data_IF_835957708353
#
_entry.id   IF_835957708353
#
_cell.length_a   1.000
_cell.length_b   1.000
_cell.length_c   1.000
_cell.angle_alpha   90.00
_cell.angle_beta   90.00
_cell.angle_gamma   90.00
#
_symmetry.space_group_name_H-M   'P 1'
#
loop_
_entity.id
_entity.type
_entity.pdbx_description
1 polymer ?
#
# COMPACT_ATOMS: atom_id res chain seq x y z
N UNK A 1 -1.89 -44.62 -31.39
CA UNK A 1 -1.57 -42.95 -31.08
C UNK A 1 -0.77 -42.90 -30.06
N UNK A 2 0.49 -42.75 -30.12
CA UNK A 2 1.44 -42.97 -28.64
C UNK A 2 1.76 -42.01 -27.93
N UNK A 3 1.44 -41.88 -26.41
CA UNK A 3 1.12 -40.51 -25.71
C UNK A 3 2.64 -40.37 -25.22
N UNK A 4 3.85 -39.45 -25.84
CA UNK A 4 5.04 -39.02 -25.60
C UNK A 4 4.73 -38.84 -24.41
N UNK A 5 5.27 -39.28 -23.52
CA UNK A 5 5.72 -39.13 -21.79
C UNK A 5 6.37 -37.56 -22.10
N UNK A 6 6.10 -36.63 -21.20
CA UNK A 6 7.07 -35.37 -21.25
C UNK A 6 7.78 -35.66 -19.92
N UNK A 7 9.27 -35.75 -21.04
CA UNK A 7 10.29 -35.83 -20.03
C UNK A 7 10.65 -34.29 -19.20
N UNK A 8 10.76 -34.74 -17.83
CA UNK A 8 11.17 -33.47 -16.89
C UNK A 8 12.66 -33.78 -16.52
N UNK A 9 13.20 -33.08 -17.46
CA UNK A 9 14.71 -33.06 -16.76
C UNK A 9 15.36 -32.21 -15.42
N UNK A 10 16.12 -32.84 -14.86
CA UNK A 10 16.14 -32.62 -13.32
C UNK A 10 17.79 -31.69 -13.31
N UNK A 11 17.59 -30.12 -13.26
CA UNK A 11 19.01 -29.77 -12.83
C UNK A 11 19.35 -30.08 -11.49
N UNK A 12 20.43 -30.68 -11.03
CA UNK A 12 21.37 -30.44 -9.69
C UNK A 12 21.92 -29.35 -10.16
N UNK A 13 21.70 -28.09 -9.75
CA UNK A 13 22.69 -27.40 -9.47
C UNK A 13 23.17 -27.34 -8.25
N UNK A 14 24.62 -27.36 -7.47
CA UNK A 14 25.11 -27.40 -6.35
C UNK A 14 26.17 -26.00 -5.61
N UNK A 15 25.75 -25.09 -7.10
CA UNK A 15 26.49 -24.03 -7.27
C UNK A 15 25.99 -22.48 -7.45
N UNK A 16 24.63 -22.72 -7.84
CA UNK A 16 23.86 -21.49 -8.19
C UNK A 16 22.38 -21.97 -7.64
N UNK A 17 22.34 -20.56 -6.33
CA UNK A 17 20.80 -21.01 -5.79
C UNK A 17 20.07 -20.61 -6.78
N UNK A 18 18.90 -21.68 -6.32
CA UNK A 18 17.59 -21.95 -7.13
C UNK A 18 16.74 -20.70 -6.74
N UNK A 19 16.93 -20.12 -5.53
CA UNK A 19 16.32 -18.90 -5.00
C UNK A 19 16.53 -17.70 -5.90
N UNK A 20 15.47 -17.19 -6.17
CA UNK A 20 15.57 -15.72 -7.78
C UNK A 20 15.22 -14.72 -6.79
N UNK A 21 15.36 -13.13 -6.97
CA UNK A 21 14.55 -12.10 -6.24
C UNK A 21 14.24 -11.11 -7.61
N UNK A 22 12.90 -11.53 -8.34
CA UNK A 22 12.67 -10.44 -8.70
C UNK A 22 13.07 -9.03 -8.88
N UNK A 23 13.68 -8.72 -10.32
CA UNK A 23 13.98 -7.16 -10.07
C UNK A 23 12.60 -6.59 -10.19
N UNK A 24 11.78 -6.57 -10.72
CA UNK A 24 10.59 -5.56 -11.25
C UNK A 24 9.18 -5.70 -9.93
N UNK A 25 9.30 -6.89 -9.05
CA UNK A 25 8.33 -6.80 -7.76
C UNK A 25 9.33 -7.11 -6.35
N UNK A 26 10.41 -7.49 -6.68
CA UNK A 26 10.81 -7.49 -5.54
C UNK A 26 10.70 -8.87 -4.50
N UNK A 27 10.09 -9.89 -5.13
CA UNK A 27 9.75 -10.94 -4.43
C UNK A 27 11.24 -12.23 -4.69
N UNK A 28 11.53 -12.72 -3.72
CA UNK A 28 12.13 -13.83 -3.74
C UNK A 28 11.22 -15.46 -4.41
N UNK A 29 11.32 -15.67 -5.16
CA UNK A 29 11.13 -17.44 -5.42
C UNK A 29 11.98 -18.68 -5.79
N UNK A 30 11.43 -19.67 -5.92
CA UNK A 30 12.71 -20.57 -6.17
C UNK A 30 12.07 -20.98 -7.71
N UNK A 31 13.33 -20.74 -8.33
CA UNK A 31 13.02 -21.29 -9.92
C UNK A 31 13.21 -22.64 -10.24
N UNK A 32 12.38 -22.77 -11.27
CA UNK A 32 12.28 -24.47 -11.28
C UNK A 32 11.20 -24.98 -10.87
N UNK A 33 10.42 -24.43 -9.47
CA UNK A 33 9.42 -24.76 -8.97
C UNK A 33 7.96 -24.26 -8.94
N UNK A 34 7.20 -25.02 -9.87
CA UNK A 34 6.06 -24.51 -10.89
C UNK A 34 5.35 -23.57 -9.58
N UNK A 35 4.91 -24.33 -8.79
CA UNK A 35 4.16 -23.73 -7.71
C UNK A 35 4.69 -22.18 -7.06
N UNK A 36 5.85 -21.85 -7.07
CA UNK A 36 6.15 -20.89 -6.61
C UNK A 36 6.38 -19.83 -7.95
N UNK A 37 7.01 -20.62 -9.46
CA UNK A 37 7.15 -19.60 -10.39
C UNK A 37 5.72 -19.05 -11.10
N UNK A 38 4.52 -19.83 -10.62
CA UNK A 38 3.07 -19.48 -10.92
C UNK A 38 2.40 -18.16 -9.97
N UNK A 39 2.88 -18.45 -8.93
CA UNK A 39 2.47 -17.34 -7.76
C UNK A 39 3.52 -16.09 -7.91
N UNK A 40 4.86 -16.36 -8.20
CA UNK A 40 5.41 -14.92 -8.92
C UNK A 40 4.76 -14.45 -9.99
N UNK A 41 4.44 -15.08 -11.20
CA UNK A 41 3.81 -14.52 -12.00
C UNK A 41 2.58 -13.67 -11.91
N UNK A 42 1.39 -14.44 -10.88
CA UNK A 42 0.73 -13.64 -10.60
C UNK A 42 0.85 -12.46 -9.79
N UNK A 43 1.55 -12.31 -8.89
CA UNK A 43 2.02 -11.56 -7.94
C UNK A 43 2.64 -10.47 -8.62
N UNK A 44 3.61 -10.54 -9.35
CA UNK A 44 4.10 -9.63 -10.19
C UNK A 44 3.38 -8.67 -11.66
N UNK A 45 2.15 -9.42 -11.75
CA UNK A 45 1.77 -8.79 -12.46
C UNK A 45 0.44 -7.59 -12.09
N UNK A 46 0.03 -8.41 -10.62
CA UNK A 46 -0.48 -7.21 -9.90
C UNK A 46 0.63 -6.39 -9.15
N UNK A 47 1.26 -5.95 -8.86
CA UNK A 47 2.61 -5.43 -8.11
C UNK A 47 3.05 -4.58 -9.57
N UNK A 48 2.86 -4.85 -10.62
CA UNK A 48 3.28 -3.76 -11.86
C UNK A 48 2.56 -3.44 -12.27
N UNK A 49 0.75 -3.96 -12.76
CA UNK A 49 -0.07 -3.42 -13.27
C UNK A 49 -1.28 -2.99 -12.14
N UNK A 50 -1.18 -3.62 -11.52
CA UNK A 50 -2.81 -3.38 -10.57
C UNK A 50 -3.94 -4.56 -10.96
N UNK A 51 -5.03 -3.65 -10.05
CA UNK A 51 -6.18 -5.05 -10.20
C UNK A 51 -6.74 -4.79 -11.12
N UNK A 52 -7.88 -5.49 -12.10
CA UNK A 52 -9.21 -4.60 -12.14
C UNK A 52 -10.11 -4.66 -11.25
N UNK A 53 -10.78 -3.61 -11.17
CA UNK A 53 -12.00 -3.23 -10.50
C UNK A 53 -13.04 -3.65 -11.53
N UNK A 54 -13.80 -4.40 -11.74
CA UNK A 54 -14.82 -5.00 -12.15
C UNK A 54 -16.23 -4.73 -12.18
N UNK A 55 -17.30 -5.45 -13.37
CA UNK A 55 -18.54 -5.45 -12.76
C UNK A 55 -19.07 -6.11 -11.30
N UNK A 56 -18.80 -7.00 -11.10
CA UNK A 56 -19.17 -7.42 -9.92
C UNK A 56 -18.99 -6.47 -8.48
N UNK A 57 -18.02 -5.76 -8.58
CA UNK A 57 -17.53 -4.98 -7.67
C UNK A 57 -18.46 -3.53 -7.83
N UNK A 58 -18.49 -3.39 -9.18
CA UNK A 58 -19.21 -2.15 -9.43
C UNK A 58 -20.98 -2.40 -9.28
N UNK A 59 -21.60 -3.47 -8.98
CA UNK A 59 -22.62 -3.87 -8.06
C UNK A 59 -22.83 -4.01 -6.69
N UNK A 60 -22.00 -4.15 -6.48
CA UNK A 60 -21.75 -3.79 -5.08
C UNK A 60 -21.54 -2.96 -4.14
N UNK A 61 -21.21 -1.15 -5.10
CA UNK A 61 -20.69 -0.15 -4.55
C UNK A 61 -21.84 0.26 -3.42
N UNK A 62 -23.21 0.13 -3.84
CA UNK A 62 -24.15 0.93 -3.27
C UNK A 62 -24.44 -0.20 -1.73
N UNK A 63 -24.16 -1.68 -1.64
CA UNK A 63 -24.55 -2.44 -0.81
C UNK A 63 -23.54 -1.74 0.35
N UNK A 64 -22.22 -2.09 0.03
CA UNK A 64 -20.81 -1.92 0.40
C UNK A 64 -20.98 -0.32 1.36
N UNK A 65 -21.83 0.43 0.79
CA UNK A 65 -21.70 1.15 1.38
C UNK A 65 -20.00 2.12 0.93
N UNK A 66 -20.12 2.04 -0.17
CA UNK A 66 -18.78 2.46 -0.56
C UNK A 66 -18.95 3.94 -1.10
N UNK A 67 -18.04 5.09 -0.95
CA UNK A 67 -17.83 6.40 -1.12
C UNK A 67 -17.39 6.59 -2.26
N UNK A 68 -17.80 7.51 -2.66
CA UNK A 68 -16.41 8.33 -3.79
C UNK A 68 -16.32 9.74 -3.61
N UNK A 69 -15.02 9.96 -2.98
CA UNK A 69 -14.18 10.50 -2.47
C UNK A 69 -13.30 11.79 -3.27
N UNK A 70 -13.38 11.10 -4.02
CA UNK A 70 -12.46 11.90 -5.29
C UNK A 70 -13.36 12.15 -6.81
N UNK A 71 -13.77 13.19 -7.63
CA UNK A 71 -13.55 12.61 -8.51
C UNK A 71 -13.29 13.02 -9.72
N UNK A 72 -12.98 12.96 -10.52
CA UNK A 72 -12.23 13.25 -12.41
C UNK A 72 -10.72 13.75 -11.43
N UNK A 73 -10.35 12.88 -10.70
CA UNK A 73 -8.61 12.97 -10.26
C UNK A 73 -7.72 13.06 -11.63
N UNK A 74 -7.38 13.86 -12.23
CA UNK A 74 -6.04 13.86 -13.29
C UNK A 74 -4.85 13.43 -12.97
N UNK A 75 -4.32 12.64 -13.00
CA UNK A 75 -2.36 12.44 -12.78
C UNK A 75 -1.52 12.53 -13.53
N UNK A 76 -0.60 13.06 -13.26
CA UNK A 76 0.92 13.72 -14.22
C UNK A 76 0.74 13.10 -15.63
N UNK A 77 0.48 12.05 -15.90
CA UNK A 77 0.05 11.54 -17.51
C UNK A 77 -0.85 11.79 -18.37
N UNK A 78 -2.25 12.59 -17.28
CA UNK A 78 -3.19 13.12 -17.95
C UNK A 78 -4.73 12.04 -17.99
N UNK A 79 -3.72 10.85 -17.58
CA UNK A 79 -4.96 10.02 -16.89
C UNK A 79 -5.89 10.13 -16.11
N UNK A 80 -7.45 10.48 -16.35
CA UNK A 80 -8.16 10.83 -15.23
C UNK A 80 -8.57 9.26 -14.38
N UNK A 81 -9.06 9.57 -13.11
CA UNK A 81 -9.58 8.58 -12.52
C UNK A 81 -10.12 8.91 -11.44
N UNK A 82 -11.30 8.31 -10.50
CA UNK A 82 -11.43 8.37 -9.30
C UNK A 82 -10.87 7.81 -8.00
N UNK A 83 -11.60 8.25 -6.74
CA UNK A 83 -10.95 7.64 -5.41
C UNK A 83 -12.52 7.52 -4.85
N UNK A 84 -11.99 5.95 -4.12
CA UNK A 84 -13.57 5.83 -4.03
C UNK A 84 -12.87 5.34 -2.01
N UNK A 85 -13.56 5.47 -1.24
CA UNK A 85 -13.31 4.92 0.10
C UNK A 85 -14.36 3.76 0.64
N UNK A 86 -14.27 2.97 1.20
CA UNK A 86 -14.99 1.88 1.90
C UNK A 86 -14.12 1.36 3.32
N UNK A 87 -14.73 0.79 4.14
CA UNK A 87 -14.47 -0.07 5.48
C UNK A 87 -13.53 -0.83 5.06
N UNK A 88 -12.54 -1.04 5.77
CA UNK A 88 -11.63 -2.40 5.63
C UNK A 88 -11.87 -3.76 5.60
N UNK A 89 -13.43 -3.80 6.72
CA UNK A 89 -13.70 -4.69 7.24
C UNK A 89 -15.09 -5.25 6.00
N UNK A 90 -14.82 -5.03 5.20
CA UNK A 90 -15.96 -5.03 3.83
C UNK A 90 -16.35 -6.61 3.80
N UNK A 91 -17.45 -7.10 3.82
CA UNK A 91 -17.73 -8.36 3.17
C UNK A 91 -17.97 -8.42 1.31
N UNK A 92 -18.19 -9.32 0.96
CA UNK A 92 -18.81 -9.83 -0.39
C UNK A 92 -18.00 -9.76 -1.22
N UNK A 93 -18.46 -9.13 -2.56
CA UNK A 93 -17.52 -9.13 -3.81
C UNK A 93 -16.16 -8.20 -3.23
N UNK A 94 -16.54 -7.24 -2.95
CA UNK A 94 -15.39 -6.04 -2.87
C UNK A 94 -14.34 -6.78 -1.71
N UNK A 95 -15.42 -7.10 -0.39
CA UNK A 95 -14.18 -7.90 0.55
C UNK A 95 -13.17 -8.57 -0.15
N UNK A 96 -13.98 -9.63 -0.92
CA UNK A 96 -12.72 -10.60 -1.42
C UNK A 96 -12.06 -10.68 -2.55
N UNK A 97 -12.74 -9.11 -3.52
CA UNK A 97 -11.15 -8.79 -4.12
C UNK A 97 -9.85 -7.60 -3.10
N UNK A 98 -10.41 -7.33 -2.09
CA UNK A 98 -9.79 -5.96 -1.06
C UNK A 98 -8.94 -6.88 -0.68
N UNK A 99 -9.04 -8.39 0.10
CA UNK A 99 -8.37 -9.23 0.67
C UNK A 99 -7.07 -9.95 0.18
N UNK A 100 -7.62 -9.81 -1.41
CA UNK A 100 -6.25 -10.97 -2.60
C UNK A 100 -5.34 -9.22 -2.79
N UNK A 101 -6.07 -8.15 -2.65
CA UNK A 101 -5.41 -6.81 -2.84
C UNK A 101 -4.27 -6.51 -1.51
N UNK A 102 -4.79 -6.44 -0.29
CA UNK A 102 -3.94 -6.64 0.92
C UNK A 102 -3.47 -7.77 0.82
N UNK A 103 -3.21 -9.44 0.49
CA UNK A 103 -2.22 -10.04 0.34
C UNK A 103 -1.19 -9.96 -0.60
N UNK A 104 -1.53 -9.00 -1.73
CA UNK A 104 -0.36 -8.78 -2.37
C UNK A 104 0.47 -7.63 -2.55
N UNK A 105 -0.17 -6.46 -1.01
CA UNK A 105 0.74 -5.55 -0.26
C UNK A 105 1.03 -5.87 0.25
N UNK A 106 0.95 -7.01 1.41
CA UNK A 106 1.72 -7.46 2.60
C UNK A 106 2.62 -8.00 2.30
N UNK A 107 2.82 -9.01 1.51
CA UNK A 107 3.88 -9.94 0.13
C UNK A 107 4.98 -8.67 -0.07
N UNK A 108 4.43 -7.56 -0.88
CA UNK A 108 5.22 -6.84 -1.43
C UNK A 108 6.01 -5.91 -0.76
N UNK A 109 5.60 -5.52 0.92
CA UNK A 109 5.82 -5.18 1.68
C UNK A 109 6.99 -5.60 2.63
N UNK A 110 6.72 -6.79 2.85
CA UNK A 110 7.07 -7.88 3.78
C UNK A 110 6.32 -7.81 4.91
N UNK A 111 5.21 -7.24 4.79
CA UNK A 111 4.77 -6.98 6.01
C UNK A 111 3.34 -7.74 6.60
N UNK A 112 3.39 -7.91 8.01
CA UNK A 112 2.22 -8.87 8.58
C UNK A 112 0.82 -8.67 8.29
N UNK A 113 -0.21 -9.54 7.86
CA UNK A 113 -1.41 -9.61 7.75
C UNK A 113 -1.90 -8.45 8.85
N UNK A 114 -2.71 -7.59 8.52
CA UNK A 114 -4.00 -6.56 9.08
C UNK A 114 -4.63 -7.50 10.35
N UNK A 115 -4.48 -7.03 11.79
CA UNK A 115 -5.90 -8.45 12.47
C UNK A 115 -6.52 -7.19 12.28
N UNK A 116 -8.03 -8.70 12.44
CA UNK A 116 -9.44 -8.23 12.13
C UNK A 116 -10.09 -7.06 12.97
N UNK A 117 -9.47 -6.61 14.18
CA UNK A 117 -9.83 -5.46 15.03
C UNK A 117 -9.35 -4.09 14.37
N UNK A 118 -8.29 -4.12 13.73
CA UNK A 118 -7.42 -3.12 13.15
C UNK A 118 -8.12 -3.12 11.91
N UNK A 119 -8.54 -3.90 10.74
CA UNK A 119 -9.04 -3.63 9.88
C UNK A 119 -10.62 -3.30 10.04
N UNK A 120 -11.38 -3.71 11.28
CA UNK A 120 -12.93 -3.04 11.40
C UNK A 120 -12.45 -1.68 12.10
N UNK A 121 -11.50 -0.67 12.59
CA UNK A 121 -10.95 0.41 13.04
C UNK A 121 -10.60 1.17 11.62
N UNK A 122 -10.07 0.70 10.33
CA UNK A 122 -9.98 0.95 9.79
C UNK A 122 -11.18 1.33 7.97
N UNK A 123 -10.13 2.73 7.29
CA UNK A 123 -10.83 2.75 6.24
C UNK A 123 -9.74 2.44 4.46
N UNK A 124 -10.34 1.50 3.58
CA UNK A 124 -9.82 1.58 2.73
C UNK A 124 -9.73 2.78 1.90
N UNK A 125 -8.74 3.16 1.01
CA UNK A 125 -8.96 4.58 -0.36
C UNK A 125 -8.43 3.70 -1.72
N UNK A 126 -9.01 3.26 -2.78
CA UNK A 126 -8.98 2.94 -3.56
C UNK A 126 -8.72 3.88 -4.88
N UNK A 127 -7.27 4.44 -5.47
CA UNK A 127 -7.49 4.99 -6.68
C UNK A 127 -8.03 3.60 -7.72
N UNK A 128 -8.59 4.32 -8.35
CA UNK A 128 -9.02 3.78 -10.02
C UNK A 128 -8.92 4.70 -11.04
N UNK A 129 -8.38 4.01 -12.01
CA UNK A 129 -7.75 4.38 -13.22
C UNK A 129 -8.54 4.10 -14.05
N UNK A 130 -9.51 4.93 -15.30
CA UNK A 130 -9.90 4.49 -16.37
C UNK A 130 -9.07 3.64 -17.26
N UNK A 131 -9.56 2.76 -17.77
CA UNK A 131 -8.73 1.81 -18.72
C UNK A 131 -8.61 2.59 -19.99
N UNK A 132 -7.66 3.20 -20.73
CA UNK A 132 -7.77 3.56 -22.50
C UNK A 132 -8.44 2.49 -22.98
N UNK A 133 -9.59 2.69 -23.70
CA UNK A 133 -10.09 1.67 -24.61
C UNK A 133 -11.63 0.70 -23.53
N UNK A 134 -11.54 1.11 -22.42
CA UNK A 134 -13.34 0.51 -22.34
C UNK A 134 -13.31 1.51 -20.64
N UNK A 135 -15.05 2.55 -20.97
CA UNK A 135 -15.32 3.03 -20.13
C UNK A 135 -15.98 2.18 -18.70
N UNK A 136 -16.00 1.17 -18.89
CA UNK A 136 -16.42 -0.21 -18.08
C UNK A 136 -16.06 -0.57 -16.87
N UNK A 137 -14.58 -0.69 -17.72
CA UNK A 137 -13.02 -1.20 -16.85
C UNK A 137 -12.00 -0.24 -15.66
N UNK A 138 -12.40 -0.59 -14.99
CA UNK A 138 -11.21 0.55 -13.86
C UNK A 138 -10.35 -0.76 -13.91
N UNK A 139 -9.36 0.32 -13.30
CA UNK A 139 -7.77 -0.28 -12.86
C UNK A 139 -8.03 0.07 -11.06
N UNK A 140 -7.08 -0.76 -10.52
CA UNK A 140 -6.66 -0.28 -9.07
C UNK A 140 -5.08 -0.09 -9.60
N UNK A 141 -5.06 1.19 -9.16
CA UNK A 141 -3.67 2.27 -9.90
C UNK A 141 -3.16 2.70 -8.25
N UNK A 142 -3.42 2.06 -7.38
CA UNK A 142 -3.22 2.65 -5.80
C UNK A 142 -4.02 2.36 -4.62
N UNK A 143 -3.63 2.15 -3.67
CA UNK A 143 -4.40 1.91 -2.53
C UNK A 143 -3.51 2.47 -1.07
N UNK A 144 -4.71 3.06 -0.24
CA UNK A 144 -4.10 3.73 1.05
C UNK A 144 -5.11 2.76 1.98
N UNK A 145 -4.70 2.75 3.24
CA UNK A 145 -5.69 1.95 4.06
C UNK A 145 -4.86 3.11 5.45
N UNK A 146 -6.33 3.45 6.44
CA UNK A 146 -5.78 4.63 6.68
C UNK A 146 -6.73 3.73 8.37
N UNK A 147 -6.06 3.74 9.29
CA UNK A 147 -6.68 3.35 10.71
C UNK A 147 -6.75 4.21 11.41
N UNK A 148 -7.39 4.10 12.63
CA UNK A 148 -7.52 5.12 14.03
C UNK A 148 -6.46 4.62 14.96
N UNK A 149 -5.88 5.73 14.80
CA UNK A 149 -5.10 5.47 16.44
C UNK A 149 -4.97 6.48 17.34
N UNK A 150 -4.41 6.44 18.52
CA UNK A 150 -4.27 7.38 19.57
C UNK A 150 -3.03 8.08 19.67
N UNK A 151 -1.91 7.61 19.51
CA UNK A 151 -0.54 7.96 20.18
C UNK A 151 0.51 7.85 18.88
N UNK A 152 1.28 8.77 18.00
CA UNK A 152 2.72 8.24 17.50
C UNK A 152 4.29 9.31 17.72
N UNK A 153 4.62 8.83 17.70
CA UNK A 153 6.31 8.93 17.47
C UNK A 153 6.76 10.17 16.82
N UNK A 154 7.32 11.39 16.99
CA UNK A 154 7.82 12.33 15.97
C UNK A 154 8.75 11.87 15.63
N UNK A 155 9.07 11.97 14.44
CA UNK A 155 10.45 11.77 13.31
C UNK A 155 11.45 13.00 13.81
N UNK A 156 12.61 12.53 14.14
CA UNK A 156 14.16 13.60 14.32
C UNK A 156 14.60 13.88 12.64
N UNK A 157 14.38 15.31 13.63
CA UNK A 157 14.95 15.71 12.39
C UNK A 157 16.42 16.22 12.26
N UNK A 158 17.62 15.99 11.86
CA UNK A 158 18.79 16.10 11.72
C UNK A 158 19.01 17.82 12.29
N UNK A 159 18.23 19.13 11.85
CA UNK A 159 18.59 20.17 11.96
C UNK A 159 17.89 20.81 12.89
N UNK A 160 16.59 19.86 13.94
CA UNK A 160 16.45 20.63 15.00
C UNK A 160 16.47 19.44 16.63
N UNK A 161 17.12 18.12 16.57
CA UNK A 161 17.54 18.06 17.30
C UNK A 161 18.76 18.32 18.27
N UNK A 162 17.89 19.26 19.29
CA UNK A 162 18.45 19.57 20.71
C UNK A 162 19.48 18.34 21.37
N UNK A 163 18.20 17.25 21.13
CA UNK A 163 18.34 16.03 22.19
C UNK A 163 20.04 14.94 21.52
N UNK A 164 20.41 14.72 22.24
CA UNK A 164 21.65 13.33 21.95
C UNK A 164 21.18 12.53 20.83
N UNK A 165 21.24 12.06 19.71
CA UNK A 165 21.39 11.11 19.07
C UNK A 165 21.12 9.64 19.79
N UNK A 166 21.58 9.09 21.16
CA UNK A 166 21.33 8.04 22.10
C UNK A 166 20.07 8.13 22.70
N UNK A 167 19.41 8.99 22.49
CA UNK A 167 18.25 9.13 23.30
C UNK A 167 16.90 9.24 21.99
N UNK A 168 17.03 8.29 21.10
CA UNK A 168 16.04 8.96 19.50
C UNK A 168 16.47 7.40 19.65
N UNK A 169 14.96 6.74 19.51
CA UNK A 169 14.97 5.40 18.63
C UNK A 169 15.05 4.74 17.66
N UNK A 170 15.67 4.34 16.59
CA UNK A 170 15.98 3.89 15.47
C UNK A 170 14.71 3.23 14.74
N UNK A 171 14.03 3.88 13.71
CA UNK A 171 12.80 2.87 13.10
C UNK A 171 13.14 2.06 12.17
N UNK A 172 13.97 2.15 11.59
CA UNK A 172 14.92 1.20 10.22
C UNK A 172 16.71 1.83 10.32
N UNK A 173 17.19 0.83 10.19
CA UNK A 173 18.28 0.81 9.34
C UNK A 173 18.91 1.75 8.29
N UNK A 174 18.05 0.92 7.55
CA UNK A 174 17.84 1.32 6.12
C UNK A 174 17.32 2.60 5.40
N UNK A 175 16.86 3.22 6.07
CA UNK A 175 16.17 4.86 6.26
C UNK A 175 16.78 5.63 6.74
N UNK A 176 17.71 5.42 7.86
CA UNK A 176 18.19 6.21 8.76
C UNK A 176 16.86 7.14 9.50
N UNK A 177 15.79 6.57 9.73
CA UNK A 177 14.68 7.10 10.52
C UNK A 177 15.37 7.00 11.83
N UNK A 178 14.83 7.81 13.05
CA UNK A 178 14.80 8.27 14.12
C UNK A 178 13.79 8.91 14.33
N UNK A 179 12.93 8.25 15.82
CA UNK A 179 11.93 8.70 16.58
C UNK A 179 12.31 9.34 17.54
N UNK A 180 11.81 10.24 18.21
CA UNK A 180 11.48 10.68 19.92
C UNK A 180 10.33 9.51 20.22
N UNK A 181 10.66 8.97 21.91
CA UNK A 181 9.91 8.17 22.40
C UNK A 181 9.00 9.10 22.93
N UNK A 182 8.55 9.99 22.53
CA UNK A 182 7.47 10.84 23.49
C UNK A 182 6.13 10.27 22.46
N UNK A 183 4.88 10.42 22.90
CA UNK A 183 3.93 10.05 22.66
C UNK A 183 3.06 11.12 22.70
N UNK A 184 2.67 11.35 21.05
CA UNK A 184 1.89 12.46 20.70
C UNK A 184 0.37 11.72 20.15
N UNK A 185 -0.29 12.78 20.80
CA UNK A 185 -1.73 12.51 20.24
C UNK A 185 -1.92 12.44 18.97
N UNK A 186 -2.38 11.31 18.48
CA UNK A 186 -2.26 11.38 16.40
C UNK A 186 -3.81 10.20 16.09
N UNK A 187 -4.55 11.13 15.55
CA UNK A 187 -5.79 10.74 15.29
C UNK A 187 -5.72 9.76 14.11
N UNK A 188 -5.29 9.98 13.27
CA UNK A 188 -4.58 8.46 11.83
C UNK A 188 -3.74 8.46 11.65
N UNK A 189 -3.51 6.99 11.92
CA UNK A 189 -2.47 6.00 11.11
C UNK A 189 -2.41 5.67 9.54
N UNK A 190 -1.56 5.25 9.07
CA UNK A 190 -1.50 4.78 7.51
C UNK A 190 -0.48 3.44 7.52
N UNK A 191 -1.23 2.45 8.02
CA UNK A 191 -0.69 1.17 8.02
C UNK A 191 0.02 0.67 6.22
N UNK A 192 -0.76 1.18 5.15
CA UNK A 192 0.00 0.49 4.25
C UNK A 192 -0.40 1.65 3.16
N UNK A 193 0.48 1.74 2.23
CA UNK A 193 0.14 2.70 1.48
C UNK A 193 1.44 1.78 0.25
N UNK A 194 0.59 1.57 -1.09
CA UNK A 194 0.51 0.46 -2.19
C UNK A 194 0.44 1.77 -3.22
N UNK A 195 1.55 1.90 -4.03
CA UNK A 195 0.98 1.94 -5.93
C UNK A 195 2.04 1.25 -6.59
N UNK A 196 1.15 0.55 -7.67
CA UNK A 196 1.85 -1.01 -8.99
C UNK A 196 3.24 0.47 -9.15
N UNK A 197 3.78 -0.38 -9.78
CA UNK A 197 5.29 0.31 -10.17
C UNK A 197 5.33 1.10 -11.30
N UNK A 198 4.02 0.59 -12.06
CA UNK A 198 3.56 1.08 -13.32
C UNK A 198 3.26 2.64 -13.40
N UNK A 199 2.40 2.66 -12.37
CA UNK A 199 1.74 3.73 -11.61
C UNK A 199 1.98 5.04 -11.23
N UNK A 200 3.34 4.68 -10.67
CA UNK A 200 4.03 5.11 -9.43
C UNK A 200 4.55 6.25 -10.26
N UNK A 201 5.13 7.65 -9.64
CA UNK A 201 5.38 8.95 -9.81
C UNK A 201 4.35 9.39 -10.67
N UNK A 202 2.75 9.16 -10.63
CA UNK A 202 2.23 10.21 -11.01
C UNK A 202 0.96 10.87 -10.31
N UNK A 203 1.71 11.34 -8.92
CA UNK A 203 1.11 11.80 -7.91
C UNK A 203 -0.09 11.05 -6.93
N UNK A 204 -0.49 9.81 -7.46
CA UNK A 204 -1.51 9.18 -6.67
C UNK A 204 -1.48 8.77 -5.02
N UNK A 205 -0.14 8.72 -4.37
CA UNK A 205 0.20 8.11 -3.48
C UNK A 205 -0.41 9.59 -2.45
N UNK A 206 0.23 10.70 -2.68
CA UNK A 206 -0.22 12.00 -2.40
C UNK A 206 -1.60 12.49 -2.56
N UNK A 207 -2.21 12.29 -3.37
CA UNK A 207 -3.59 12.47 -3.66
C UNK A 207 -4.38 11.51 -2.88
N UNK A 208 -4.30 10.22 -2.67
CA UNK A 208 -4.75 9.08 -1.77
C UNK A 208 -4.43 9.46 -0.74
N UNK A 209 -3.30 9.90 -0.15
CA UNK A 209 -3.31 10.74 1.32
C UNK A 209 -4.07 11.44 1.81
N UNK A 210 -4.17 12.71 0.72
CA UNK A 210 -4.21 13.84 1.13
C UNK A 210 -5.90 13.55 1.48
N UNK A 211 -6.54 13.04 0.53
CA UNK A 211 -8.13 12.58 0.45
C UNK A 211 -8.18 12.04 1.50
N UNK A 212 -7.61 10.89 1.89
CA UNK A 212 -7.60 10.51 3.22
C UNK A 212 -7.82 11.33 4.36
N UNK A 213 -6.80 12.00 4.38
CA UNK A 213 -6.25 13.00 5.61
C UNK A 213 -7.66 13.92 5.52
N UNK A 214 -8.51 14.47 4.58
CA UNK A 214 -9.55 14.50 4.28
C UNK A 214 -10.92 14.36 5.31
N UNK A 215 -11.13 13.19 4.85
CA UNK A 215 -12.31 12.45 4.90
C UNK A 215 -12.39 11.20 6.12
N UNK A 216 -10.94 11.18 6.44
CA UNK A 216 -11.55 9.62 7.65
C UNK A 216 -12.01 10.30 8.18
N UNK A 217 -11.80 11.40 8.99
CA UNK A 217 -12.65 11.98 10.45
C UNK A 217 -13.86 12.30 9.97
N UNK A 218 -14.96 12.03 9.92
CA UNK A 218 -16.55 12.91 9.51
C UNK A 218 -15.72 14.26 9.80
N UNK A 219 -16.54 15.52 8.77
CA UNK A 219 -16.52 16.87 9.50
C UNK A 219 -15.37 17.52 10.37
N UNK A 220 -13.99 16.11 10.43
CA UNK A 220 -13.00 17.13 10.80
C UNK A 220 -11.72 16.79 9.58
N UNK A 221 -11.19 17.33 8.82
CA UNK A 221 -10.32 17.47 8.12
C UNK A 221 -9.04 17.58 8.68
N UNK A 222 -7.85 16.24 8.95
CA UNK A 222 -6.70 16.05 9.50
C UNK A 222 -5.06 17.12 8.54
N UNK A 223 -4.69 18.14 8.90
CA UNK A 223 -3.56 18.43 8.89
C UNK A 223 -2.24 17.45 8.83
N UNK A 224 -1.98 17.13 7.45
CA UNK A 224 -0.49 16.12 7.55
C UNK A 224 0.93 17.39 7.79
N UNK A 225 0.25 18.70 7.72
CA UNK A 225 1.91 19.33 8.70
C UNK A 225 2.04 19.93 9.66
N UNK A 226 0.58 19.35 10.82
CA UNK A 226 0.81 19.55 12.44
C UNK A 226 0.87 18.26 12.82
N UNK A 227 1.56 17.22 12.51
CA UNK A 227 1.58 16.01 13.22
C UNK A 227 0.64 14.99 13.07
N UNK A 228 -0.48 15.21 13.17
CA UNK A 228 -2.22 14.57 13.00
C UNK A 228 -2.37 13.23 12.34
N UNK A 229 -1.40 12.80 11.79
CA UNK A 229 -0.89 11.82 10.79
C UNK A 229 0.48 11.20 11.40
N UNK A 230 0.07 9.67 11.25
CA UNK A 230 1.01 8.89 11.17
C UNK A 230 1.14 7.97 10.27
N UNK A 231 2.64 6.94 9.95
CA UNK A 231 2.61 5.79 9.33
C UNK A 231 3.15 4.73 10.16
N UNK A 232 3.21 3.48 9.37
CA UNK A 232 3.64 2.54 10.17
C UNK A 232 5.54 2.37 9.63
N UNK A 233 6.44 1.88 10.50
CA UNK A 233 7.82 1.70 9.82
C UNK A 233 7.82 1.98 8.24
N UNK A 234 8.34 2.97 7.30
CA UNK A 234 7.86 3.15 6.31
C UNK A 234 9.18 2.33 5.58
N UNK A 235 9.14 1.94 4.16
CA UNK A 235 10.05 1.62 3.02
C UNK A 235 10.94 3.24 2.81
N UNK A 236 11.91 2.96 2.41
CA UNK A 236 12.57 4.06 1.41
C UNK A 236 12.33 4.75 0.45
N UNK A 237 11.21 3.86 -0.23
CA UNK A 237 10.17 4.99 -1.09
C UNK A 237 8.98 5.45 -0.50
N UNK A 238 8.71 4.76 0.78
CA UNK A 238 7.42 5.60 2.00
C UNK A 238 8.04 6.31 2.61
N UNK A 239 9.20 6.28 3.01
CA UNK A 239 9.75 7.89 3.29
C UNK A 239 9.95 9.00 2.93
N UNK A 240 10.30 8.64 1.59
CA UNK A 240 10.59 10.01 0.58
C UNK A 240 9.07 10.49 0.61
N UNK A 241 7.48 9.60 0.48
CA UNK A 241 6.49 10.60 -0.09
C UNK A 241 5.94 10.48 1.66
N UNK A 242 6.05 9.84 2.63
CA UNK A 242 5.68 10.66 3.83
C UNK A 242 6.49 12.37 3.98
N UNK A 243 7.74 12.22 4.22
CA UNK A 243 8.56 13.35 4.01
C UNK A 243 7.91 14.39 3.08
N UNK A 244 7.65 13.91 2.30
CA UNK A 244 7.40 15.47 1.09
C UNK A 244 5.94 15.90 0.82
N UNK A 245 5.17 14.98 1.44
CA UNK A 245 3.51 15.34 1.53
C UNK A 245 3.21 15.63 3.45
N UNK A 246 3.91 15.18 4.02
CA UNK A 246 3.58 15.73 5.74
C UNK A 246 4.98 17.19 5.88
N UNK A 247 5.53 17.28 5.15
CA UNK A 247 6.38 18.57 5.13
C UNK A 247 7.48 18.20 6.16
N UNK A 248 7.92 17.05 6.95
CA UNK A 248 8.71 16.45 7.90
C UNK A 248 7.73 16.28 9.10
N UNK A 249 6.39 16.55 9.16
CA UNK A 249 5.40 16.59 10.64
C UNK A 249 4.94 15.53 11.07
N UNK A 250 4.82 14.26 9.66
CA UNK A 250 4.51 13.52 9.85
C UNK A 250 5.49 12.40 10.75
N UNK A 251 3.97 11.45 11.51
CA UNK A 251 4.61 10.68 12.49
C UNK A 251 5.04 9.29 12.40
N UNK A 252 5.21 9.08 13.32
CA UNK A 252 5.61 6.83 13.16
C UNK A 252 4.96 6.21 14.49
N UNK A 253 4.59 5.18 14.19
CA UNK A 253 3.65 4.42 15.25
C UNK A 253 3.67 2.91 14.78
N UNK A 254 4.01 2.33 16.07
CA UNK A 254 3.91 0.93 15.84
C UNK A 254 2.61 0.36 15.55
N UNK A 255 2.16 -0.80 15.01
CA UNK A 255 1.29 -1.24 14.49
C UNK A 255 0.21 -2.23 15.51
#
# INVERSE_FOLDING_TARGET
MSSQRALTQLHFSLETSVLRTCPSCGLSYTKGAPDDESLHRAHCIRVQRGMEWGREEHKEVEKANVEEVGRNVVLGDGTKGRIICFRADVGGKIGSKFAVLLETINLTLSSPPLTPEVLKASKAYLFLSRSKGSPSREKIAGCVIAQRISTAMEVASPESSSKPLSDLIPVDPSTSLFVHPEKLPTPMGIPRLFVPTTHRRLGIATRLLSVAARTFVRGCPLDPTKGEIAFTQPTGAGAGVMRAWGKGAARIYEE
#
